data_IF_310171590233
#
_entry.id   IF_310171590233
#
_cell.length_a   1.000
_cell.length_b   1.000
_cell.length_c   1.000
_cell.angle_alpha   90.00
_cell.angle_beta   90.00
_cell.angle_gamma   90.00
#
_symmetry.space_group_name_H-M   'P 1'
#
loop_
_entity.id
_entity.type
_entity.pdbx_description
1 polymer ?
#
# COMPACT_ATOMS: atom_id res chain seq x y z
N UNK A 1 -4.09 27.48 58.66
CA UNK A 1 -3.50 28.19 57.16
C UNK A 1 -4.50 27.55 55.95
N UNK A 2 -5.45 28.48 56.50
CA UNK A 2 -6.57 28.36 55.12
C UNK A 2 -6.09 29.18 53.85
N UNK A 3 -5.99 28.78 52.55
CA UNK A 3 -5.25 29.65 51.80
C UNK A 3 -6.50 30.03 50.87
N UNK A 4 -6.65 31.76 50.90
CA UNK A 4 -7.56 32.07 50.12
C UNK A 4 -7.36 31.93 48.63
N UNK A 5 -7.70 31.21 47.64
CA UNK A 5 -7.33 30.72 46.20
C UNK A 5 -8.61 32.41 45.43
N UNK A 6 -7.81 33.26 45.73
CA UNK A 6 -8.50 34.16 44.98
C UNK A 6 -9.64 34.08 43.68
N UNK A 7 -10.73 33.62 43.77
CA UNK A 7 -11.72 33.76 42.72
C UNK A 7 -11.81 35.13 41.61
N UNK A 8 -11.48 36.14 41.67
CA UNK A 8 -10.72 37.09 41.06
C UNK A 8 -9.48 37.00 39.71
N UNK A 9 -8.46 35.81 40.51
CA UNK A 9 -7.48 35.95 39.32
C UNK A 9 -7.70 34.83 38.34
N UNK A 10 -8.50 34.50 38.81
CA UNK A 10 -9.41 33.18 37.69
C UNK A 10 -10.48 33.62 36.61
N UNK A 11 -10.80 34.74 36.81
CA UNK A 11 -11.73 35.58 36.25
C UNK A 11 -10.89 36.40 34.99
N UNK A 12 -10.05 37.04 35.12
CA UNK A 12 -8.71 38.03 34.49
C UNK A 12 -8.52 37.16 33.21
N UNK A 13 -7.82 35.77 33.98
CA UNK A 13 -7.02 35.19 33.19
C UNK A 13 -7.65 34.45 32.38
N UNK A 14 -9.09 33.81 32.41
CA UNK A 14 -10.31 33.24 31.47
C UNK A 14 -10.04 35.06 30.09
N UNK A 15 -10.69 35.56 30.75
CA UNK A 15 -10.57 37.09 29.89
C UNK A 15 -9.31 36.89 28.67
N UNK A 16 -8.21 36.96 29.30
CA UNK A 16 -6.87 37.42 28.54
C UNK A 16 -6.80 36.05 27.63
N UNK A 17 -7.59 34.85 27.75
CA UNK A 17 -6.68 33.81 27.13
C UNK A 17 -8.47 33.40 26.24
N UNK A 18 -9.34 34.49 25.87
CA UNK A 18 -10.48 33.93 25.00
C UNK A 18 -10.36 33.90 24.12
N UNK A 19 -9.18 35.43 23.53
CA UNK A 19 -9.32 35.71 22.33
C UNK A 19 -8.38 34.57 21.89
N UNK A 20 -7.26 34.19 22.01
CA UNK A 20 -6.33 33.27 21.67
C UNK A 20 -6.99 32.07 21.69
N UNK A 21 -8.08 32.30 22.73
CA UNK A 21 -8.73 30.00 22.26
C UNK A 21 -9.75 30.63 20.68
N UNK A 22 -10.33 31.32 20.79
CA UNK A 22 -10.72 31.75 19.16
C UNK A 22 -9.89 31.56 18.19
N UNK A 23 -9.10 32.05 18.02
CA UNK A 23 -7.91 32.10 17.53
C UNK A 23 -7.44 30.75 16.99
N UNK A 24 -7.12 30.26 17.77
CA UNK A 24 -7.18 28.36 17.78
C UNK A 24 -7.57 27.60 17.08
N UNK A 25 -9.61 28.07 17.81
CA UNK A 25 -10.75 27.28 17.30
C UNK A 25 -11.06 27.74 15.39
N UNK A 26 -10.90 28.60 15.18
CA UNK A 26 -10.59 29.16 13.95
C UNK A 26 -9.62 28.44 12.54
N UNK A 27 -8.38 28.89 13.43
CA UNK A 27 -7.11 28.72 12.60
C UNK A 27 -6.94 27.13 12.61
N UNK A 28 -7.35 26.48 13.66
CA UNK A 28 -7.09 25.09 13.02
C UNK A 28 -7.75 24.23 12.05
N UNK A 29 -8.87 24.40 12.33
CA UNK A 29 -10.23 23.88 10.66
C UNK A 29 -9.29 24.34 9.63
N UNK A 30 -8.82 25.48 9.35
CA UNK A 30 -8.24 26.35 8.13
C UNK A 30 -6.61 25.56 8.01
N UNK A 31 -6.25 25.85 8.92
CA UNK A 31 -4.87 24.86 8.96
C UNK A 31 -5.03 23.51 8.21
N UNK A 32 -6.04 22.83 8.96
CA UNK A 32 -6.05 21.46 8.37
C UNK A 32 -7.06 21.15 6.86
N UNK A 33 -7.62 22.11 6.32
CA UNK A 33 -8.02 22.35 5.66
C UNK A 33 -6.93 22.55 4.18
N UNK A 34 -5.61 23.51 4.45
CA UNK A 34 -4.62 24.04 3.61
C UNK A 34 -3.67 22.56 3.56
N UNK A 35 -3.86 21.70 4.93
CA UNK A 35 -2.77 20.37 4.66
C UNK A 35 -3.14 19.52 4.02
N UNK A 36 -4.73 19.48 3.85
CA UNK A 36 -5.31 18.19 2.83
C UNK A 36 -5.62 18.56 1.88
N UNK A 37 -5.41 20.15 1.31
CA UNK A 37 -5.19 20.46 -0.14
C UNK A 37 -3.39 20.46 0.18
N UNK A 38 -2.92 20.69 0.40
CA UNK A 38 -1.33 20.78 -0.01
C UNK A 38 -1.09 19.50 -0.01
N UNK A 39 -1.64 17.92 0.37
CA UNK A 39 -1.73 16.70 -0.34
C UNK A 39 -2.10 16.29 -1.19
N UNK A 40 -3.25 16.66 -1.21
CA UNK A 40 -4.17 16.54 -2.26
C UNK A 40 -3.72 16.95 -4.02
N UNK A 41 -3.09 18.31 -3.96
CA UNK A 41 -2.70 18.87 -5.07
C UNK A 41 -1.38 19.06 -5.11
N UNK A 42 -0.24 19.10 -4.35
CA UNK A 42 1.22 19.29 -4.00
C UNK A 42 1.44 17.63 -4.20
N UNK A 43 0.71 16.81 -2.99
CA UNK A 43 1.45 15.30 -2.84
C UNK A 43 2.74 15.10 -2.79
N UNK A 44 3.73 14.35 -2.76
CA UNK A 44 5.14 13.84 -3.31
C UNK A 44 5.91 15.16 -3.79
N UNK A 45 5.61 15.99 -4.60
CA UNK A 45 6.07 16.99 -5.35
C UNK A 45 6.97 17.65 -4.70
N UNK A 46 6.75 18.06 -3.18
CA UNK A 46 7.52 19.01 -1.99
C UNK A 46 7.99 18.07 -1.02
N UNK A 47 9.13 18.18 -0.64
CA UNK A 47 9.64 17.28 0.64
C UNK A 47 9.08 17.51 1.80
N UNK A 48 8.48 18.85 1.90
CA UNK A 48 7.61 19.09 3.45
C UNK A 48 6.48 18.22 3.35
N UNK A 49 5.96 18.51 1.91
CA UNK A 49 4.25 17.22 2.42
C UNK A 49 4.54 15.72 2.05
N UNK A 50 5.88 15.36 1.17
CA UNK A 50 6.18 14.33 1.15
C UNK A 50 6.82 13.99 2.70
N UNK A 51 7.52 14.37 3.97
CA UNK A 51 7.81 14.20 5.13
C UNK A 51 6.29 13.87 6.21
N UNK A 52 5.26 15.31 6.06
CA UNK A 52 4.12 15.14 6.74
C UNK A 52 2.80 13.86 6.30
N UNK A 53 3.46 13.53 4.96
CA UNK A 53 2.47 11.96 4.38
C UNK A 53 2.89 11.22 5.45
N UNK A 54 4.14 11.13 5.73
CA UNK A 54 5.31 9.85 6.59
C UNK A 54 4.90 9.88 8.08
N UNK A 55 4.41 11.04 8.41
CA UNK A 55 3.97 11.51 9.87
C UNK A 55 2.31 10.63 9.88
N UNK A 56 2.23 9.92 11.50
CA UNK A 56 1.04 9.28 12.01
C UNK A 56 0.49 10.37 12.04
N UNK A 57 -0.87 9.92 10.81
CA UNK A 57 -1.93 10.45 10.80
C UNK A 57 -2.84 11.22 12.10
N UNK A 58 -2.64 10.66 12.98
CA UNK A 58 -2.81 11.12 14.48
C UNK A 58 -2.21 11.76 14.94
N UNK A 59 -1.51 12.26 14.61
CA UNK A 59 -0.26 13.80 15.02
C UNK A 59 -0.88 14.99 14.66
N UNK A 60 -2.12 14.72 13.34
CA UNK A 60 -2.87 15.73 13.34
C UNK A 60 -3.72 16.05 13.73
N UNK A 61 -4.65 15.05 14.49
CA UNK A 61 -5.75 14.93 15.63
C UNK A 61 -5.40 15.58 17.08
N UNK A 62 -4.01 15.17 17.49
CA UNK A 62 -3.62 15.78 18.83
C UNK A 62 -4.09 17.27 19.24
N UNK A 63 -4.34 18.17 18.52
CA UNK A 63 -5.05 19.73 19.29
C UNK A 63 -5.92 19.63 19.13
N UNK A 64 -6.39 18.89 18.78
CA UNK A 64 -8.42 19.02 19.24
C UNK A 64 -9.04 18.16 20.32
N UNK A 65 -8.52 17.75 21.46
CA UNK A 65 -8.79 17.41 22.40
C UNK A 65 -8.40 18.50 23.55
N UNK A 66 -7.43 19.37 23.03
CA UNK A 66 -6.68 20.46 24.19
C UNK A 66 -7.90 21.59 23.57
N UNK A 67 -7.72 22.08 22.30
CA UNK A 67 -8.42 23.11 21.94
C UNK A 67 -10.38 22.92 22.40
N UNK A 68 -10.75 21.53 21.95
CA UNK A 68 -12.33 21.43 22.86
C UNK A 68 -12.53 21.96 24.36
N UNK A 69 -11.38 21.00 24.95
CA UNK A 69 -11.07 21.57 26.47
C UNK A 69 -11.29 22.65 26.77
N UNK A 70 -10.05 23.87 26.26
CA UNK A 70 -9.95 25.38 26.85
C UNK A 70 -11.42 26.06 26.30
N UNK A 71 -11.81 25.40 24.93
CA UNK A 71 -13.15 26.15 24.18
C UNK A 71 -14.45 25.86 25.69
N UNK A 72 -14.51 24.75 26.37
CA UNK A 72 -15.19 24.53 26.98
C UNK A 72 -14.62 24.90 28.65
N UNK A 73 -13.26 25.15 29.31
CA UNK A 73 -13.11 25.75 30.70
C UNK A 73 -12.96 27.49 30.36
N UNK A 74 -12.76 28.20 29.08
CA UNK A 74 -12.93 29.30 29.23
C UNK A 74 -14.42 30.04 28.64
N UNK A 75 -14.99 29.29 28.61
CA UNK A 75 -16.72 29.35 28.38
C UNK A 75 -17.03 30.38 27.09
N UNK A 76 -16.10 29.84 26.12
CA UNK A 76 -16.51 30.49 24.52
C UNK A 76 -17.90 29.37 24.27
N UNK A 77 -18.39 30.78 23.31
CA UNK A 77 -19.55 30.27 22.87
C UNK A 77 -19.89 28.91 22.03
N UNK A 78 -20.71 27.74 22.20
CA UNK A 78 -20.82 26.69 21.29
C UNK A 78 -20.75 26.27 20.48
N UNK A 79 -20.86 27.80 19.40
CA UNK A 79 -20.49 27.71 18.20
C UNK A 79 -19.14 27.41 17.35
N UNK A 80 -18.31 27.70 18.33
CA UNK A 80 -16.86 26.80 18.06
C UNK A 80 -16.59 25.76 18.19
N UNK A 81 -17.08 25.04 19.24
CA UNK A 81 -17.36 23.30 19.19
C UNK A 81 -17.50 22.77 17.59
N UNK A 82 -18.38 23.25 17.31
CA UNK A 82 -18.91 23.01 15.40
C UNK A 82 -17.71 23.28 14.54
N UNK A 83 -16.57 24.22 15.01
CA UNK A 83 -15.72 24.24 14.31
C UNK A 83 -14.74 23.11 14.40
N UNK A 84 -14.76 22.61 15.71
CA UNK A 84 -14.01 21.36 16.32
C UNK A 84 -14.31 19.82 15.47
N UNK A 85 -15.75 20.12 15.54
CA UNK A 85 -16.50 18.84 14.76
C UNK A 85 -15.80 18.88 13.27
N UNK A 86 -16.20 20.27 12.60
CA UNK A 86 -15.31 20.26 11.33
C UNK A 86 -13.64 19.72 10.89
N UNK A 87 -13.00 20.13 12.22
CA UNK A 87 -11.57 19.82 12.07
C UNK A 87 -11.52 18.16 12.50
N UNK A 88 -12.15 17.52 13.17
CA UNK A 88 -12.36 16.09 13.12
C UNK A 88 -13.20 15.54 12.21
N UNK A 89 -13.59 15.96 11.21
CA UNK A 89 -14.38 15.76 9.83
C UNK A 89 -12.86 15.75 8.84
N UNK A 90 -11.96 16.77 8.58
CA UNK A 90 -11.32 17.16 8.06
C UNK A 90 -10.50 16.19 7.95
N UNK A 91 -10.07 15.73 9.77
CA UNK A 91 -9.17 14.50 9.93
C UNK A 91 -9.33 13.39 9.56
N UNK A 92 -10.54 13.00 9.99
CA UNK A 92 -11.45 11.32 9.41
C UNK A 92 -11.29 10.95 7.58
N UNK A 93 -11.92 12.54 7.05
CA UNK A 93 -12.21 12.05 6.07
C UNK A 93 -10.94 12.23 4.84
N UNK A 94 -10.13 13.47 4.51
CA UNK A 94 -9.55 13.40 3.67
C UNK A 94 -8.25 13.16 4.33
N UNK A 95 -7.81 13.30 5.29
CA UNK A 95 -6.23 13.25 5.74
C UNK A 95 -6.41 11.74 5.92
N UNK A 96 -6.96 10.63 7.20
CA UNK A 96 -6.84 9.25 7.50
C UNK A 96 -7.93 8.36 6.37
N UNK A 97 -8.59 9.04 5.25
CA UNK A 97 -8.94 8.55 3.76
C UNK A 97 -10.24 8.00 4.31
N UNK A 98 -11.15 8.39 5.37
CA UNK A 98 -11.94 7.40 6.06
C UNK A 98 -12.94 7.56 4.11
N UNK A 99 -12.94 5.69 3.83
CA UNK A 99 -13.73 5.86 2.95
C UNK A 99 -15.32 4.57 3.27
N UNK A 100 -16.48 5.69 3.66
CA UNK A 100 -18.07 4.60 4.38
C UNK A 100 -18.44 3.72 3.45
N UNK A 101 -17.27 3.48 2.33
CA UNK A 101 -17.95 2.32 1.44
C UNK A 101 -19.56 2.37 0.51
N UNK A 102 -19.89 3.17 0.75
CA UNK A 102 -21.62 3.40 0.20
C UNK A 102 -21.36 3.65 -0.71
N UNK A 103 -20.41 4.03 -1.80
CA UNK A 103 -20.60 3.33 -3.18
C UNK A 103 -20.24 1.38 -3.31
N UNK A 104 -19.72 1.05 -2.30
CA UNK A 104 -20.10 -0.71 -2.26
C UNK A 104 -21.25 -1.39 -2.40
N UNK A 105 -22.16 -0.15 -1.44
CA UNK A 105 -23.95 -1.08 -1.28
C UNK A 105 -24.55 -0.29 -2.78
N UNK A 106 -24.14 0.57 -3.35
CA UNK A 106 -24.71 0.96 -4.19
C UNK A 106 -24.46 0.52 -5.54
N UNK A 107 -22.95 -0.31 -5.93
CA UNK A 107 -22.80 -0.53 -7.12
C UNK A 107 -22.30 -2.29 -6.78
N UNK A 108 -23.60 -2.73 -6.11
CA UNK A 108 -23.87 -4.38 -6.86
C UNK A 108 -24.08 -4.57 -7.82
N UNK A 109 -23.42 -4.88 -8.78
CA UNK A 109 -23.10 -4.56 -10.50
C UNK A 109 -23.83 -5.82 -10.42
N UNK A 110 -25.16 -6.02 -11.10
CA UNK A 110 -25.81 -7.08 -11.70
C UNK A 110 -25.05 -7.77 -12.93
N UNK A 111 -24.25 -8.36 -12.64
CA UNK A 111 -23.32 -9.07 -13.95
C UNK A 111 -22.26 -9.66 -13.48
N UNK A 112 -21.39 -10.31 -14.29
CA UNK A 112 -20.32 -11.21 -14.14
C UNK A 112 -19.24 -10.43 -13.29
N UNK A 113 -18.44 -11.36 -12.26
CA UNK A 113 -17.59 -10.61 -11.28
C UNK A 113 -16.08 -11.27 -11.74
N UNK A 114 -15.10 -10.76 -11.38
CA UNK A 114 -13.48 -10.88 -11.64
C UNK A 114 -13.25 -10.83 -9.99
N UNK A 115 -12.65 -12.05 -9.00
CA UNK A 115 -12.44 -11.61 -7.97
C UNK A 115 -10.69 -11.61 -8.08
N UNK A 116 -9.76 -10.43 -7.94
CA UNK A 116 -8.76 -10.50 -8.47
C UNK A 116 -7.89 -10.31 -6.71
N UNK A 117 -7.05 -11.37 -6.31
CA UNK A 117 -6.04 -11.21 -4.84
C UNK A 117 -4.53 -10.95 -5.92
N UNK A 118 -4.18 -9.57 -5.40
CA UNK A 118 -2.49 -9.66 -5.57
C UNK A 118 -2.32 -9.22 -4.02
N UNK A 119 -0.67 -9.78 -4.16
CA UNK A 119 -0.18 -9.99 -2.12
C UNK A 119 1.27 -10.16 -2.66
N UNK A 120 2.17 -9.09 -2.46
CA UNK A 120 3.49 -9.28 -2.12
C UNK A 120 3.88 -10.25 -1.06
N UNK A 121 4.73 -11.31 -1.35
CA UNK A 121 4.95 -12.19 -0.37
C UNK A 121 6.07 -12.37 0.53
N UNK A 122 6.85 -10.83 -0.04
CA UNK A 122 8.07 -10.80 1.01
C UNK A 122 8.59 -12.11 1.30
N UNK A 123 9.09 -12.51 0.23
CA UNK A 123 10.10 -14.09 -0.28
C UNK A 123 9.49 -15.27 0.59
N UNK A 124 8.20 -14.88 0.77
CA UNK A 124 7.31 -15.92 1.45
C UNK A 124 7.54 -15.91 2.96
N UNK A 125 7.45 -14.43 3.54
CA UNK A 125 7.83 -14.86 5.27
C UNK A 125 6.15 -15.18 6.09
N UNK A 126 4.80 -14.87 5.62
CA UNK A 126 3.68 -15.09 6.10
C UNK A 126 3.87 -17.06 5.71
N UNK A 127 4.53 -17.90 4.74
CA UNK A 127 4.37 -19.01 4.50
C UNK A 127 2.96 -18.75 3.33
N UNK A 128 3.48 -19.90 2.35
CA UNK A 128 2.75 -19.88 0.47
C UNK A 128 1.24 -20.66 1.69
N UNK A 129 1.42 -21.77 2.50
CA UNK A 129 0.05 -22.28 2.40
C UNK A 129 -0.99 -21.29 3.08
N UNK A 130 -0.90 -20.07 3.89
CA UNK A 130 -1.77 -19.09 4.19
C UNK A 130 -2.00 -18.63 3.30
N UNK A 131 -0.93 -17.93 2.32
CA UNK A 131 -1.65 -17.01 0.88
C UNK A 131 -3.17 -18.13 0.14
N UNK A 132 -2.42 -19.50 0.08
CA UNK A 132 -3.12 -20.22 -1.07
C UNK A 132 -4.88 -20.25 -0.12
N UNK A 133 -4.56 -20.43 1.25
CA UNK A 133 -5.83 -20.51 2.24
C UNK A 133 -6.98 -19.18 2.17
N UNK A 134 -6.26 -18.28 1.93
CA UNK A 134 -6.76 -16.78 1.63
C UNK A 134 -7.60 -16.78 0.24
N UNK A 135 -6.55 -17.10 -0.59
CA UNK A 135 -6.97 -16.88 -1.68
C UNK A 135 -8.47 -17.76 -2.17
N UNK A 136 -8.47 -19.05 -1.57
CA UNK A 136 -9.49 -19.88 -1.73
C UNK A 136 -10.80 -19.55 -0.71
N UNK A 137 -10.09 -19.01 0.15
CA UNK A 137 -11.67 -18.76 1.47
C UNK A 137 -12.34 -17.37 0.77
N UNK A 138 -11.73 -16.27 -0.22
CA UNK A 138 -12.17 -15.62 -0.49
C UNK A 138 -12.51 -15.51 -1.93
N UNK A 139 -12.68 -16.74 -2.04
CA UNK A 139 -13.13 -17.54 -3.63
C UNK A 139 -12.59 -16.14 -4.77
N UNK A 140 -11.83 -16.23 -4.88
CA UNK A 140 -10.22 -15.31 -5.84
C UNK A 140 -10.24 -16.05 -7.43
N UNK A 141 -10.31 -15.60 -8.46
CA UNK A 141 -10.27 -16.06 -9.09
C UNK A 141 -8.91 -16.13 -10.51
N UNK A 142 -8.13 -15.00 -9.56
CA UNK A 142 -6.91 -14.62 -10.28
C UNK A 142 -6.36 -13.93 -8.81
N UNK A 143 -5.07 -14.88 -8.55
CA UNK A 143 -4.04 -14.44 -7.67
C UNK A 143 -2.23 -14.24 -8.55
N UNK A 144 -2.28 -12.90 -8.17
CA UNK A 144 -0.97 -12.51 -8.40
C UNK A 144 -0.13 -12.31 -7.57
N UNK A 145 1.16 -13.08 -7.32
CA UNK A 145 2.06 -12.67 -6.44
C UNK A 145 3.52 -12.05 -6.67
N UNK A 146 3.69 -11.25 -5.71
CA UNK A 146 5.14 -10.64 -6.64
C UNK A 146 5.95 -10.74 -4.66
N UNK A 147 7.23 -10.58 -5.53
CA UNK A 147 8.56 -11.34 -3.96
C UNK A 147 8.19 -12.83 -4.15
N UNK A 148 8.12 -13.84 -5.21
CA UNK A 148 7.96 -14.87 -4.55
C UNK A 148 9.14 -15.50 -5.09
N UNK A 149 9.51 -17.19 -4.61
CA UNK A 149 10.45 -17.50 -5.07
C UNK A 149 10.25 -18.89 -5.66
N UNK A 150 11.11 -19.26 -7.21
CA UNK A 150 10.58 -20.28 -7.15
C UNK A 150 11.00 -21.61 -6.23
N UNK A 151 11.85 -21.50 -5.31
CA UNK A 151 11.69 -22.30 -3.92
C UNK A 151 9.80 -22.71 -3.70
N UNK A 152 8.78 -22.35 -3.80
CA UNK A 152 7.87 -22.31 -3.69
C UNK A 152 6.73 -22.94 -4.95
N UNK A 153 7.75 -23.45 -5.91
CA UNK A 153 7.03 -23.59 -6.86
C UNK A 153 5.56 -24.72 -7.03
N UNK A 154 6.90 -25.45 -6.00
CA UNK A 154 5.77 -27.03 -5.45
C UNK A 154 4.49 -27.15 -4.85
N UNK A 155 4.68 -25.75 -3.63
CA UNK A 155 3.76 -25.88 -2.74
C UNK A 155 2.30 -25.04 -3.56
N UNK A 156 2.70 -23.70 -4.43
CA UNK A 156 1.88 -23.51 -5.17
C UNK A 156 1.01 -24.24 -6.50
N UNK A 157 1.60 -25.17 -6.89
CA UNK A 157 0.96 -25.95 -7.80
C UNK A 157 0.16 -26.71 -7.41
N UNK A 158 0.96 -27.39 -5.71
CA UNK A 158 -0.11 -28.09 -4.90
C UNK A 158 -1.51 -27.22 -4.56
N UNK A 159 -1.18 -25.94 -3.99
CA UNK A 159 -2.57 -25.61 -3.89
C UNK A 159 -3.21 -24.60 -4.72
N UNK A 160 -2.98 -24.53 -5.87
CA UNK A 160 -3.40 -24.08 -7.05
C UNK A 160 -3.89 -25.55 -8.20
N UNK A 161 -4.18 -26.25 -7.27
CA UNK A 161 -4.72 -27.28 -8.93
C UNK A 161 -5.60 -26.98 -9.68
N UNK A 162 -5.52 -27.35 -10.66
CA UNK A 162 -6.72 -27.31 -11.71
C UNK A 162 -6.50 -25.87 -12.71
N UNK A 163 -5.67 -24.67 -11.71
CA UNK A 163 -5.61 -23.34 -12.43
C UNK A 163 -4.09 -23.42 -13.08
N UNK A 164 -4.49 -22.22 -14.05
CA UNK A 164 -3.09 -21.55 -14.87
C UNK A 164 -2.49 -21.01 -14.06
N UNK A 165 -1.48 -22.33 -13.75
CA UNK A 165 -0.25 -21.18 -12.75
C UNK A 165 1.24 -20.96 -14.02
N UNK A 166 1.36 -19.50 -13.84
CA UNK A 166 2.85 -19.17 -14.18
C UNK A 166 3.80 -18.33 -13.19
N UNK A 167 4.96 -18.71 -13.29
CA UNK A 167 5.61 -18.18 -12.47
C UNK A 167 6.98 -17.64 -13.23
N UNK A 168 6.96 -16.40 -13.69
CA UNK A 168 7.84 -15.38 -14.01
C UNK A 168 8.81 -14.57 -13.52
N UNK A 169 9.98 -15.17 -12.82
CA UNK A 169 11.00 -14.60 -12.05
C UNK A 169 10.31 -14.75 -10.87
N UNK A 170 10.10 -13.26 -9.98
CA UNK A 170 9.84 -12.95 -9.05
C UNK A 170 8.04 -12.61 -8.79
N UNK A 171 7.40 -12.82 -10.01
CA UNK A 171 6.24 -12.80 -10.30
C UNK A 171 5.42 -13.97 -10.52
N UNK A 172 4.40 -14.10 -9.46
CA UNK A 172 3.76 -15.44 -9.84
C UNK A 172 2.36 -14.91 -10.56
N UNK A 173 1.38 -15.86 -11.42
CA UNK A 173 -0.11 -15.60 -11.64
C UNK A 173 -0.55 -17.19 -11.51
N UNK A 174 -1.25 -17.41 -10.71
CA UNK A 174 -2.17 -18.30 -10.42
C UNK A 174 -4.17 -17.92 -11.04
N UNK A 175 -4.53 -18.20 -11.93
CA UNK A 175 -5.96 -18.03 -12.44
C UNK A 175 -7.29 -19.15 -12.83
N UNK A 176 -8.07 -19.28 -12.67
CA UNK A 176 -9.03 -20.00 -13.11
C UNK A 176 -9.46 -19.76 -14.66
N UNK A 177 -9.10 -18.95 -14.97
CA UNK A 177 -9.25 -18.39 -16.27
C UNK A 177 -8.04 -19.07 -17.46
N UNK A 178 -9.28 -18.62 -18.74
CA UNK A 178 -7.63 -19.23 -19.76
C UNK A 178 -7.02 -17.87 -19.84
N UNK A 179 -5.69 -18.51 -20.14
CA UNK A 179 -4.09 -17.24 -20.44
C UNK A 179 -4.08 -17.30 -21.79
N UNK A 180 -3.76 -16.27 -22.22
CA UNK A 180 -4.22 -15.99 -24.07
C UNK A 180 -2.83 -15.82 -24.30
N UNK A 181 -2.19 -14.71 -23.74
CA UNK A 181 -0.41 -14.38 -23.69
C UNK A 181 0.04 -14.02 -22.01
N UNK A 182 1.17 -14.19 -22.68
CA UNK A 182 2.10 -13.39 -21.49
C UNK A 182 3.31 -12.58 -22.44
N UNK A 183 3.53 -11.28 -21.36
CA UNK A 183 4.69 -10.97 -22.28
C UNK A 183 5.12 -10.30 -20.76
N UNK A 184 6.53 -11.08 -21.06
CA UNK A 184 8.07 -10.89 -19.94
C UNK A 184 8.43 -9.23 -20.34
N UNK A 185 8.65 -8.00 -19.87
CA UNK A 185 9.24 -7.10 -21.11
C UNK A 185 11.10 -7.36 -20.63
N UNK A 186 11.46 -6.98 -21.76
CA UNK A 186 13.49 -7.19 -21.52
C UNK A 186 14.01 -6.84 -20.40
N UNK A 187 14.79 -6.71 -20.35
CA UNK A 187 15.89 -6.16 -18.92
C UNK A 187 15.81 -5.14 -19.69
N UNK A 188 15.55 -3.84 -18.58
CA UNK A 188 16.09 -2.44 -18.48
C UNK A 188 17.15 -1.91 -18.45
N UNK A 189 17.82 -1.28 -19.26
CA UNK A 189 19.58 -0.23 -18.94
C UNK A 189 19.26 0.57 -18.15
N UNK A 190 19.74 0.38 -16.58
CA UNK A 190 19.57 1.86 -16.01
C UNK A 190 20.45 2.17 -15.45
N UNK A 191 21.27 3.58 -15.03
CA UNK A 191 22.50 3.73 -15.16
C UNK A 191 23.48 3.28 -14.15
N UNK A 192 22.76 1.87 -13.04
CA UNK A 192 23.66 1.12 -11.92
C UNK A 192 23.80 0.03 -12.54
N UNK A 193 23.00 -0.07 -14.23
CA UNK A 193 23.13 -1.61 -14.81
C UNK A 193 21.84 -2.32 -15.42
N UNK A 194 22.14 -3.44 -15.84
CA UNK A 194 20.92 -3.69 -16.42
C UNK A 194 19.66 -4.88 -14.89
N UNK A 195 18.71 -4.46 -15.08
CA UNK A 195 17.88 -5.30 -14.67
C UNK A 195 16.24 -5.29 -14.72
N UNK A 196 15.42 -6.15 -14.55
CA UNK A 196 14.30 -6.26 -15.52
C UNK A 196 12.89 -5.23 -15.12
N UNK A 197 11.73 -5.12 -15.75
CA UNK A 197 11.36 -4.20 -16.02
C UNK A 197 10.39 -3.72 -14.64
N UNK A 198 10.39 -4.79 -13.76
CA UNK A 198 9.53 -4.73 -12.59
C UNK A 198 8.48 -4.75 -12.50
N UNK A 199 7.98 -5.49 -13.87
CA UNK A 199 6.14 -6.24 -14.24
C UNK A 199 6.42 -7.42 -15.32
N UNK A 200 4.98 -8.29 -15.05
CA UNK A 200 4.35 -9.09 -16.19
C UNK A 200 3.27 -8.74 -16.29
N UNK A 201 3.27 -8.69 -17.94
CA UNK A 201 1.66 -8.66 -18.23
C UNK A 201 1.09 -9.57 -18.89
N UNK A 202 -0.66 -9.83 -18.62
CA UNK A 202 -1.10 -11.18 -19.20
C UNK A 202 -2.12 -11.22 -19.86
N UNK A 203 -2.63 -11.67 -20.36
CA UNK A 203 -3.82 -11.73 -21.22
C UNK A 203 -4.95 -12.30 -20.81
N UNK A 204 -5.99 -12.31 -20.03
CA UNK A 204 -6.73 -13.45 -19.94
C UNK A 204 -8.11 -13.29 -20.42
N UNK A 205 -8.67 -14.41 -20.37
CA UNK A 205 -10.02 -14.67 -21.05
C UNK A 205 -10.85 -14.72 -19.92
N UNK A 206 -12.38 -13.84 -19.56
CA UNK A 206 -12.76 -13.60 -18.11
C UNK A 206 -14.13 -13.35 -18.33
N UNK A 207 -15.45 -13.76 -17.67
CA UNK A 207 -16.32 -13.55 -17.84
C UNK A 207 -16.67 -12.19 -17.98
N UNK A 208 -15.71 -11.11 -18.37
CA UNK A 208 -16.23 -9.46 -18.68
C UNK A 208 -15.13 -9.63 -20.42
N UNK A 209 -15.04 -10.34 -20.45
CA UNK A 209 -14.18 -10.39 -22.17
C UNK A 209 -12.67 -10.65 -21.89
N UNK A 210 -11.97 -10.12 -22.49
CA UNK A 210 -10.53 -10.23 -22.62
C UNK A 210 -10.00 -9.07 -21.54
N UNK A 211 -9.37 -9.63 -20.61
CA UNK A 211 -8.52 -8.80 -19.24
C UNK A 211 -7.14 -8.67 -19.77
N UNK A 212 -6.62 -7.15 -19.73
CA UNK A 212 -5.35 -6.99 -19.56
C UNK A 212 -5.11 -6.84 -18.17
N UNK A 213 -4.13 -8.13 -17.64
CA UNK A 213 -3.66 -8.03 -16.08
C UNK A 213 -1.52 -7.98 -15.92
N UNK A 214 -1.44 -7.10 -15.52
CA UNK A 214 -0.26 -6.04 -15.19
C UNK A 214 -0.22 -6.69 -13.18
N UNK A 215 1.28 -7.74 -13.32
CA UNK A 215 1.97 -8.18 -12.23
C UNK A 215 3.01 -7.36 -11.71
N UNK A 216 3.06 -5.59 -11.05
CA UNK A 216 3.83 -4.98 -10.99
C UNK A 216 4.33 -5.04 -9.51
N UNK A 217 5.81 -4.94 -9.17
CA UNK A 217 6.52 -4.88 -8.00
C UNK A 217 7.18 -3.46 -8.40
N UNK A 218 6.65 -2.08 -8.03
CA UNK A 218 6.95 -0.95 -8.07
C UNK A 218 8.06 -0.46 -6.84
N UNK A 219 8.54 -1.17 -5.51
CA UNK A 219 9.29 -0.76 -4.50
C UNK A 219 10.78 -1.03 -5.23
N UNK A 220 11.26 0.21 -5.26
CA UNK A 220 12.86 0.51 -5.57
C UNK A 220 13.72 -0.70 -4.54
N UNK A 221 14.10 -1.76 -5.17
CA UNK A 221 14.93 -2.67 -4.73
C UNK A 221 15.94 -1.60 -4.24
N UNK A 222 16.64 -2.07 -3.48
CA UNK A 222 18.23 -1.12 -2.63
C UNK A 222 19.10 -2.02 -3.48
N UNK A 223 20.13 -1.17 -4.08
CA UNK A 223 21.46 -0.95 -4.83
C UNK A 223 22.36 -2.56 -3.98
N UNK A 224 22.03 -4.01 -4.77
CA UNK A 224 23.18 -4.95 -4.27
C UNK A 224 22.97 -5.93 -4.47
N UNK A 225 21.90 -6.61 -4.15
CA UNK A 225 20.96 -7.72 -4.10
C UNK A 225 20.65 -9.04 -4.93
N UNK A 226 20.66 -7.91 -6.20
CA UNK A 226 20.92 -8.84 -7.64
C UNK A 226 21.87 -9.17 -8.01
N UNK A 227 23.15 -9.25 -7.09
CA UNK A 227 24.19 -10.30 -7.00
C UNK A 227 23.90 -11.68 -7.20
N UNK A 228 22.82 -12.28 -7.78
CA UNK A 228 22.58 -13.87 -8.36
C UNK A 228 23.63 -13.50 -9.33
N UNK A 229 24.82 -14.08 -8.99
CA UNK A 229 25.51 -14.70 -10.01
C UNK A 229 24.81 -15.20 -11.16
N UNK A 230 25.20 -15.16 -12.87
CA UNK A 230 24.69 -16.13 -13.29
C UNK A 230 24.89 -17.43 -13.27
N UNK A 231 23.66 -18.02 -13.19
CA UNK A 231 23.79 -19.58 -12.84
C UNK A 231 24.72 -20.52 -13.85
N UNK A 232 25.79 -20.53 -13.35
CA UNK A 232 26.78 -20.81 -14.14
C UNK A 232 26.60 -22.59 -14.60
N UNK A 233 25.42 -22.81 -15.81
CA UNK A 233 25.59 -23.23 -16.42
C UNK A 233 26.78 -22.98 -17.65
N UNK A 234 27.51 -23.89 -18.42
CA UNK A 234 28.40 -25.18 -18.36
C UNK A 234 29.52 -25.00 -18.04
N UNK A 235 29.53 -26.15 -17.19
CA UNK A 235 30.94 -27.21 -17.08
C UNK A 235 30.48 -27.65 -18.32
N UNK A 236 31.40 -27.68 -19.84
CA UNK A 236 31.45 -28.68 -21.03
C UNK A 236 31.91 -29.70 -19.83
N UNK A 237 31.56 -30.85 -19.58
CA UNK A 237 32.16 -32.18 -19.12
C UNK A 237 33.47 -32.28 -20.04
N UNK A 238 35.31 -32.82 -19.41
CA UNK A 238 35.99 -33.25 -20.46
C UNK A 238 35.69 -33.90 -21.65
N UNK A 239 36.17 -33.53 -23.01
CA UNK A 239 36.35 -34.05 -24.36
C UNK A 239 36.84 -35.93 -23.81
N UNK A 240 35.68 -36.64 -24.58
CA UNK A 240 35.73 -37.88 -24.70
C UNK A 240 37.39 -38.13 -25.14
N UNK A 241 38.33 -39.05 -24.35
CA UNK A 241 39.35 -39.86 -25.63
C UNK A 241 38.85 -40.70 -26.38
N UNK A 242 39.35 -40.16 -27.65
CA UNK A 242 39.22 -41.54 -28.74
C UNK A 242 40.22 -42.19 -28.03
N UNK A 243 39.88 -43.55 -27.78
CA UNK A 243 40.64 -44.72 -27.78
C UNK A 243 40.64 -45.18 -29.24
N UNK A 244 42.08 -44.95 -29.77
CA UNK A 244 42.64 -45.54 -30.62
C UNK A 244 42.52 -46.90 -31.21
N UNK A 245 41.79 -47.36 -32.38
CA UNK A 245 41.38 -48.60 -32.93
C UNK A 245 43.27 -48.59 -33.34
N UNK A 246 43.46 -49.81 -32.83
CA UNK A 246 44.58 -50.42 -33.39
C UNK A 246 44.44 -51.65 -34.88
N UNK A 247 45.70 -50.98 -35.49
CA UNK A 247 45.84 -52.12 -36.80
C UNK A 247 45.38 -53.95 -36.88
N UNK A 248 44.84 -54.44 -37.06
CA UNK A 248 45.70 -55.60 -37.56
C UNK A 248 44.75 -55.63 -39.18
#
# INVERSE_FOLDING_TARGET
MAGTDSPQFTRRFRRALRPFTIACAIGYPLALAAIAAAFRFVGERWWVTLAAMYLPRLGFALPLPLIVGLVYWVRVPRRYLVLQAVSLLLVVVPLMGFNPGIGRLMDQASGPSLRVMSFNVSFGRPGMASVIEQAQAFGADTVLLQDAKARFADELRNGFQGWNLRIDGEFVLATRHRLRNVFVPPDLTYPQGKGGAHYVHYTLETPLGLADVFNDNAAPRPRGSQGQRPARGDRLGPPARRQGQGRC
#
